data_IF_350000475455
#
_entry.id   IF_350000475455
#
_cell.length_a   1.000
_cell.length_b   1.000
_cell.length_c   1.000
_cell.angle_alpha   90.00
_cell.angle_beta   90.00
_cell.angle_gamma   90.00
#
_symmetry.space_group_name_H-M   'P 1'
#
loop_
_entity.id
_entity.type
_entity.pdbx_description
1 polymer ?
#
# COMPACT_ATOMS: atom_id res chain seq x y z
N UNK A 1 -25.03 -16.37 91.65
CA UNK A 1 -24.09 -17.06 91.10
C UNK A 1 -24.85 -17.86 89.83
N UNK A 2 -23.74 -17.87 88.55
CA UNK A 2 -23.38 -18.47 87.87
C UNK A 2 -24.80 -19.20 87.03
N UNK A 3 -25.57 -19.57 85.77
CA UNK A 3 -24.33 -19.71 84.76
C UNK A 3 -24.91 -19.43 83.32
N UNK A 4 -23.97 -18.97 81.97
CA UNK A 4 -24.07 -18.17 80.72
C UNK A 4 -24.60 -19.94 80.05
N UNK A 5 -25.43 -19.28 79.12
CA UNK A 5 -24.65 -20.05 77.78
C UNK A 5 -25.23 -18.87 76.86
N UNK A 6 -24.62 -18.75 75.59
CA UNK A 6 -24.44 -17.96 74.36
C UNK A 6 -25.04 -18.97 73.24
N UNK A 7 -25.74 -18.35 72.37
CA UNK A 7 -26.14 -18.86 70.89
C UNK A 7 -25.76 -17.97 70.15
N UNK A 8 -25.10 -18.85 69.09
CA UNK A 8 -24.24 -18.14 68.04
C UNK A 8 -24.97 -17.17 67.25
N UNK A 9 -24.42 -16.25 66.58
CA UNK A 9 -24.73 -15.21 65.50
C UNK A 9 -24.25 -15.60 64.24
N UNK A 10 -25.38 -16.23 63.24
CA UNK A 10 -24.85 -16.32 61.75
C UNK A 10 -25.74 -15.10 61.04
N UNK A 11 -24.84 -14.41 60.40
CA UNK A 11 -25.50 -13.32 59.02
C UNK A 11 -24.08 -13.42 58.58
N UNK A 12 -24.04 -13.49 56.84
CA UNK A 12 -24.90 -13.88 56.01
C UNK A 12 -23.71 -13.81 54.94
N UNK A 13 -23.77 -15.85 54.49
CA UNK A 13 -22.48 -15.56 52.89
C UNK A 13 -23.34 -14.93 52.00
N UNK A 14 -22.70 -14.16 51.66
CA UNK A 14 -23.07 -13.00 50.95
C UNK A 14 -22.08 -13.90 49.34
N UNK A 15 -22.26 -14.64 47.95
CA UNK A 15 -21.97 -15.14 47.52
C UNK A 15 -21.93 -14.00 46.33
N UNK A 16 -20.59 -13.32 46.18
CA UNK A 16 -20.54 -12.27 45.16
C UNK A 16 -19.99 -13.27 44.20
N UNK A 17 -20.74 -14.16 43.22
CA UNK A 17 -20.57 -14.37 41.37
C UNK A 17 -19.52 -13.56 40.74
N UNK A 18 -18.35 -13.99 40.77
CA UNK A 18 -17.27 -12.92 39.85
C UNK A 18 -17.56 -13.48 38.15
N UNK A 19 -18.14 -12.66 37.94
CA UNK A 19 -18.57 -12.78 36.14
C UNK A 19 -17.38 -11.98 35.30
N UNK A 20 -15.79 -13.31 35.39
CA UNK A 20 -14.81 -12.61 34.40
C UNK A 20 -15.50 -12.23 33.10
N UNK A 21 -15.35 -10.95 32.66
CA UNK A 21 -15.54 -10.19 31.50
C UNK A 21 -14.19 -10.53 30.79
N UNK A 22 -14.10 -11.93 29.90
CA UNK A 22 -13.57 -11.55 28.70
C UNK A 22 -13.45 -10.25 28.26
N UNK A 23 -12.81 -9.86 27.84
CA UNK A 23 -12.84 -8.23 27.07
C UNK A 23 -11.85 -8.74 25.72
N UNK A 24 -12.83 -9.35 25.03
CA UNK A 24 -12.87 -9.60 23.72
C UNK A 24 -12.10 -8.47 23.06
N UNK A 25 -10.63 -8.33 23.03
CA UNK A 25 -9.79 -7.28 22.45
C UNK A 25 -10.98 -7.12 20.93
N UNK A 26 -11.59 -6.40 20.47
CA UNK A 26 -11.78 -6.14 19.18
C UNK A 26 -10.66 -5.73 18.70
N UNK A 27 -10.16 -6.81 17.99
CA UNK A 27 -9.00 -6.34 16.74
C UNK A 27 -9.30 -5.73 16.08
N UNK A 28 -9.13 -3.95 16.19
CA UNK A 28 -9.55 -2.69 15.50
C UNK A 28 -8.77 -3.18 14.28
N UNK A 29 -9.18 -3.52 13.44
CA UNK A 29 -8.64 -3.51 11.77
C UNK A 29 -7.79 -2.23 11.72
N UNK A 30 -6.80 -2.74 11.27
CA UNK A 30 -5.92 -1.38 11.23
C UNK A 30 -6.37 -0.14 9.97
N UNK A 31 -6.70 0.93 10.79
CA UNK A 31 -7.11 2.00 9.88
C UNK A 31 -6.40 2.38 8.75
N UNK A 32 -7.21 2.27 7.83
CA UNK A 32 -6.66 2.35 5.99
C UNK A 32 -6.17 3.42 5.97
N UNK A 33 -4.66 3.60 5.59
CA UNK A 33 -4.38 4.61 5.28
C UNK A 33 -4.63 5.79 4.16
N UNK A 34 -4.99 6.93 4.44
CA UNK A 34 -4.91 8.03 3.09
C UNK A 34 -4.20 8.29 2.36
N UNK A 35 -4.10 7.45 1.10
CA UNK A 35 -3.01 7.48 -0.20
C UNK A 35 -3.15 8.38 -1.38
N UNK A 36 -4.47 9.36 -1.37
CA UNK A 36 -4.96 10.32 -2.02
C UNK A 36 -3.71 11.08 -2.18
N UNK A 37 -3.73 11.90 -3.47
CA UNK A 37 -3.03 13.13 -3.99
C UNK A 37 -1.63 12.55 -4.66
N UNK A 38 -0.84 13.55 -4.66
CA UNK A 38 0.64 13.41 -6.05
C UNK A 38 1.45 12.72 -5.29
N UNK A 39 1.92 12.24 -5.77
CA UNK A 39 3.33 11.66 -5.28
C UNK A 39 4.16 11.48 -6.35
N UNK A 40 5.12 12.25 -6.54
CA UNK A 40 6.00 12.75 -7.25
C UNK A 40 7.97 12.11 -7.15
N UNK A 41 8.64 11.82 -8.16
CA UNK A 41 9.83 11.45 -8.09
C UNK A 41 10.41 10.84 -9.32
N UNK A 42 11.16 10.21 -9.47
CA UNK A 42 11.69 9.39 -10.93
C UNK A 42 11.97 8.04 -11.28
N UNK A 43 11.64 7.77 -12.16
CA UNK A 43 11.59 6.35 -13.20
C UNK A 43 12.99 6.21 -12.87
N UNK A 44 13.71 4.56 -12.78
CA UNK A 44 14.92 4.28 -12.99
C UNK A 44 14.29 2.66 -13.46
N UNK A 45 14.96 2.74 -14.85
CA UNK A 45 14.05 2.26 -15.51
C UNK A 45 15.17 1.05 -16.41
N UNK A 46 14.62 -0.22 -16.73
CA UNK A 46 15.33 -0.67 -17.76
C UNK A 46 14.49 -1.58 -18.99
N UNK A 47 14.63 -1.61 -19.44
CA UNK A 47 13.75 -1.43 -20.79
C UNK A 47 14.65 -2.20 -21.69
N UNK A 48 14.15 -3.79 -22.45
CA UNK A 48 14.17 -4.45 -23.84
C UNK A 48 13.39 -4.34 -24.91
N UNK A 49 13.29 -3.47 -25.48
CA UNK A 49 12.30 -3.20 -26.74
C UNK A 49 11.78 -1.48 -26.26
N UNK A 50 10.79 -1.80 -27.22
CA UNK A 50 10.42 -0.46 -27.73
C UNK A 50 8.91 0.10 -27.70
N UNK A 51 7.83 0.32 -26.55
CA UNK A 51 6.95 0.72 -26.88
C UNK A 51 6.31 1.57 -25.53
N UNK A 52 4.89 2.43 -25.82
CA UNK A 52 4.04 2.43 -24.44
C UNK A 52 5.28 3.73 -24.35
N UNK A 53 5.49 4.19 -22.89
CA UNK A 53 6.29 5.21 -22.00
C UNK A 53 7.61 5.12 -22.48
N UNK A 54 8.27 4.40 -23.66
CA UNK A 54 9.34 4.20 -24.13
C UNK A 54 9.84 3.66 -25.67
N UNK A 55 8.84 5.21 -25.98
CA UNK A 55 8.51 4.57 -27.91
C UNK A 55 9.70 4.95 -28.50
N UNK A 56 10.94 5.47 -27.81
CA UNK A 56 12.70 5.93 -28.85
C UNK A 56 13.18 4.36 -28.21
N UNK A 57 13.11 3.82 -27.03
CA UNK A 57 13.81 2.96 -26.72
C UNK A 57 14.67 2.20 -27.59
N UNK A 58 15.98 1.58 -27.50
CA UNK A 58 16.39 0.41 -28.68
C UNK A 58 16.81 -0.57 -27.61
N UNK A 59 16.69 -0.80 -26.50
CA UNK A 59 17.27 -2.35 -25.73
C UNK A 59 17.04 -3.22 -25.78
N UNK A 60 18.10 -4.14 -25.38
CA UNK A 60 17.60 -5.70 -26.06
C UNK A 60 17.65 -6.62 -24.29
N UNK A 61 17.47 -7.71 -24.64
CA UNK A 61 17.54 -8.57 -22.92
C UNK A 61 19.33 -8.68 -22.67
N UNK A 62 19.85 -8.54 -23.44
CA UNK A 62 22.14 -8.78 -23.83
C UNK A 62 22.05 -7.22 -23.32
N UNK A 63 20.91 -6.50 -24.14
CA UNK A 63 21.87 -5.14 -23.70
C UNK A 63 20.92 -3.54 -23.23
N UNK A 64 20.18 -3.87 -22.23
CA UNK A 64 18.88 -3.02 -22.08
C UNK A 64 19.34 -1.50 -22.11
N UNK A 65 18.28 -1.12 -22.43
CA UNK A 65 18.60 0.45 -21.91
C UNK A 65 17.82 0.54 -20.73
N UNK A 66 18.48 1.95 -20.20
CA UNK A 66 18.54 2.43 -18.87
C UNK A 66 17.98 3.98 -19.06
N UNK A 67 16.90 3.70 -18.63
CA UNK A 67 16.19 5.55 -18.63
C UNK A 67 15.93 5.95 -17.34
N UNK A 68 15.71 7.51 -17.58
CA UNK A 68 14.97 7.92 -16.24
C UNK A 68 14.01 9.14 -16.48
N UNK A 69 12.83 9.37 -16.03
CA UNK A 69 11.93 10.52 -16.46
C UNK A 69 11.42 10.93 -15.42
N UNK A 70 10.68 12.00 -15.07
CA UNK A 70 10.00 12.81 -13.90
C UNK A 70 8.91 11.73 -14.03
N UNK A 71 7.94 11.23 -12.49
CA UNK A 71 7.09 10.54 -12.49
C UNK A 71 6.09 11.06 -11.88
N UNK A 72 5.00 11.23 -12.23
CA UNK A 72 3.70 11.08 -10.78
C UNK A 72 2.91 10.55 -10.95
N UNK A 73 3.08 10.01 -9.70
CA UNK A 73 1.98 8.80 -9.46
C UNK A 73 0.75 9.63 -8.38
N UNK A 74 -0.35 10.10 -9.39
CA UNK A 74 -1.12 10.24 -8.82
C UNK A 74 -2.70 9.58 -8.32
N UNK A 75 -3.19 9.54 -6.92
CA UNK A 75 -4.34 8.37 -6.45
C UNK A 75 -5.36 10.09 -6.13
N UNK A 76 -6.50 9.71 -7.60
CA UNK A 76 -7.29 10.14 -7.55
C UNK A 76 -8.49 10.02 -7.12
N UNK A 77 -8.74 8.75 -6.55
CA UNK A 77 -9.80 8.17 -5.55
C UNK A 77 -9.45 7.01 -4.90
N UNK A 78 -10.12 6.96 -3.46
CA UNK A 78 -9.65 5.89 -2.63
C UNK A 78 -11.07 5.44 -1.97
N UNK A 79 -11.22 4.08 -1.77
CA UNK A 79 -12.54 3.82 -1.02
C UNK A 79 -12.16 2.38 -0.29
N UNK A 80 -11.75 2.39 1.10
CA UNK A 80 -11.23 1.90 2.15
C UNK A 80 -9.87 1.05 1.27
N UNK A 81 -9.29 -0.06 1.52
CA UNK A 81 -8.65 -0.18 0.76
C UNK A 81 -7.87 0.06 -0.52
N UNK A 82 -9.15 0.11 -1.43
CA UNK A 82 -9.29 0.16 -2.89
C UNK A 82 -9.26 1.97 -3.54
N UNK A 83 -7.95 1.80 -4.41
CA UNK A 83 -7.73 3.01 -4.81
C UNK A 83 -7.63 3.19 -6.49
N UNK A 84 -7.81 3.90 -7.26
CA UNK A 84 -7.46 4.47 -8.38
C UNK A 84 -6.54 5.60 -8.37
N UNK A 85 -6.23 5.57 -9.77
CA UNK A 85 -5.24 6.76 -10.28
C UNK A 85 -4.89 6.73 -11.40
N UNK A 86 -4.07 7.38 -11.95
CA UNK A 86 -2.90 7.71 -13.07
C UNK A 86 -1.45 8.38 -12.94
N UNK A 87 -1.06 7.28 -13.61
CA UNK A 87 0.84 7.42 -13.76
C UNK A 87 0.96 8.45 -14.83
N UNK A 88 1.93 9.53 -14.82
CA UNK A 88 2.38 10.60 -15.63
C UNK A 88 3.87 9.84 -15.40
N UNK A 89 4.46 9.50 -16.89
CA UNK A 89 5.92 9.39 -16.87
C UNK A 89 6.28 10.66 -17.66
N UNK A 90 7.47 11.49 -17.55
CA UNK A 90 7.53 12.87 -18.74
C UNK A 90 9.09 12.97 -18.36
N UNK A 91 9.18 13.67 -19.43
CA UNK A 91 11.14 14.48 -19.82
C UNK A 91 10.12 16.02 -20.73
N UNK A 92 11.01 16.63 -21.39
CA UNK A 92 11.54 17.57 -22.06
C UNK A 92 10.44 17.54 -22.97
N UNK A 93 10.35 16.76 -23.69
CA UNK A 93 9.63 16.07 -25.14
C UNK A 93 8.70 15.27 -25.49
N UNK A 94 8.70 14.53 -24.13
CA UNK A 94 7.34 13.29 -24.24
C UNK A 94 6.54 13.59 -23.17
N UNK A 95 5.24 13.22 -22.46
CA UNK A 95 4.94 13.02 -21.56
C UNK A 95 3.53 12.26 -21.75
N UNK A 96 3.50 10.91 -21.20
CA UNK A 96 2.55 10.43 -20.79
C UNK A 96 1.77 9.43 -19.67
N UNK A 97 0.78 9.57 -19.95
CA UNK A 97 -0.16 8.93 -19.07
C UNK A 97 -0.75 7.39 -18.56
N UNK A 98 -0.95 6.95 -17.79
CA UNK A 98 -1.22 5.39 -17.89
C UNK A 98 -2.35 5.52 -16.33
N UNK A 99 -3.37 4.95 -17.04
CA UNK A 99 -4.83 4.81 -15.87
C UNK A 99 -4.25 3.36 -14.91
N UNK A 100 -4.80 3.35 -13.41
CA UNK A 100 -3.87 2.21 -12.81
C UNK A 100 -5.51 2.12 -11.89
N UNK A 101 -5.39 0.95 -11.35
CA UNK A 101 -6.10 0.13 -10.32
C UNK A 101 -5.43 -0.44 -8.94
N UNK A 102 -5.35 -0.05 -7.69
CA UNK A 102 -4.75 -1.07 -6.76
C UNK A 102 -6.30 -0.93 -5.55
N UNK A 103 -4.73 -2.18 -4.77
CA UNK A 103 -5.86 -2.63 -3.32
C UNK A 103 -4.58 -2.46 -2.63
N UNK A 104 -4.26 -1.46 -0.71
CA UNK A 104 -3.42 -2.05 -0.14
C UNK A 104 -3.93 -2.91 0.89
N UNK A 105 -2.81 -3.45 1.12
CA UNK A 105 -2.57 -5.28 1.47
C UNK A 105 -1.93 -5.32 2.47
N UNK A 106 -1.86 -6.72 3.46
CA UNK A 106 -0.56 -6.42 4.28
C UNK A 106 -1.21 -6.11 5.95
N UNK A 107 0.05 -6.34 6.54
CA UNK A 107 0.01 -5.40 8.22
C UNK A 107 -0.57 -3.65 7.91
N UNK A 108 -1.41 -3.52 8.79
CA UNK A 108 -1.14 -1.98 8.37
C UNK A 108 -2.01 -1.02 6.74
N UNK A 109 -2.00 -2.26 6.39
CA UNK A 109 -2.47 -1.74 5.12
C UNK A 109 -1.64 -1.03 4.37
N UNK A 110 -0.14 -1.32 4.04
CA UNK A 110 1.10 -0.61 3.98
C UNK A 110 1.89 -1.12 2.77
N UNK A 111 1.15 -2.41 2.22
CA UNK A 111 1.36 -3.13 0.81
C UNK A 111 0.75 -2.50 -0.63
N UNK A 112 1.28 -2.05 -1.24
CA UNK A 112 0.40 -1.74 -2.59
C UNK A 112 0.62 -2.74 -3.53
N UNK A 113 -0.61 -3.28 -3.87
CA UNK A 113 -0.77 -4.12 -5.41
C UNK A 113 -1.66 -3.45 -6.35
N UNK A 114 -0.86 -3.04 -7.74
CA UNK A 114 -1.94 -2.54 -8.39
C UNK A 114 -1.13 -2.67 -9.78
N UNK A 115 -2.10 -2.58 -10.83
CA UNK A 115 -2.28 -3.34 -12.13
C UNK A 115 -2.97 -1.98 -12.82
N UNK A 116 -2.38 -1.71 -14.08
CA UNK A 116 -2.06 -0.71 -14.92
C UNK A 116 -2.64 -1.15 -16.45
N UNK A 117 -2.66 -0.48 -17.56
CA UNK A 117 -3.19 -1.89 -18.78
C UNK A 117 -2.31 -2.43 -19.42
N UNK A 118 -0.87 -2.09 -18.71
CA UNK A 118 -0.06 -3.46 -19.63
C UNK A 118 0.80 -3.97 -17.90
N UNK A 119 0.83 -3.70 -17.64
CA UNK A 119 1.64 -4.25 -16.03
C UNK A 119 1.15 -4.58 -14.78
N UNK A 120 2.29 -4.32 -14.05
CA UNK A 120 1.52 -4.46 -12.40
C UNK A 120 3.20 -3.81 -11.45
N UNK A 121 2.36 -3.02 -10.72
CA UNK A 121 2.94 -2.51 -9.84
C UNK A 121 2.83 -2.71 -7.84
N UNK A 122 4.42 -3.33 -7.89
CA UNK A 122 4.46 -3.80 -6.14
C UNK A 122 4.97 -2.81 -5.73
N UNK A 123 4.61 -2.28 -4.25
CA UNK A 123 5.11 -1.53 -3.11
C UNK A 123 4.88 -1.51 -2.22
N UNK A 124 5.06 -0.28 -1.77
CA UNK A 124 4.88 -0.46 0.21
C UNK A 124 4.86 1.13 0.28
N UNK A 125 4.06 1.54 1.08
CA UNK A 125 4.21 2.83 2.28
C UNK A 125 5.64 2.79 3.18
N UNK A 126 6.28 3.43 2.90
CA UNK A 126 7.54 3.30 3.88
C UNK A 126 7.30 4.40 5.20
N UNK A 127 6.63 5.16 5.04
CA UNK A 127 5.92 6.26 5.65
C UNK A 127 4.62 7.09 5.53
N UNK A 128 4.55 7.90 5.77
CA UNK A 128 3.05 8.89 5.55
C UNK A 128 3.69 9.50 4.42
N UNK A 129 4.35 10.05 3.43
CA UNK A 129 4.50 10.64 2.79
C UNK A 129 6.15 10.25 1.76
N UNK A 130 6.30 8.54 1.83
CA UNK A 130 7.61 8.03 1.22
C UNK A 130 6.43 6.48 0.60
N UNK A 131 6.91 6.66 -0.85
CA UNK A 131 6.09 5.48 -1.45
C UNK A 131 7.40 4.37 -1.89
N UNK A 132 7.59 3.40 -2.04
CA UNK A 132 8.50 2.85 -2.97
C UNK A 132 8.21 1.42 -3.93
N UNK A 133 7.83 1.19 -4.62
CA UNK A 133 7.50 0.59 -5.66
C UNK A 133 8.69 -0.33 -6.59
N UNK A 134 8.01 -1.19 -7.54
CA UNK A 134 8.51 -1.66 -8.74
C UNK A 134 7.32 -1.72 -9.69
N UNK A 135 7.41 -1.84 -10.70
CA UNK A 135 6.63 -1.73 -12.16
C UNK A 135 7.30 -3.15 -12.40
N UNK A 136 6.31 -3.44 -13.13
CA UNK A 136 7.22 -4.44 -14.24
C UNK A 136 5.92 -5.27 -15.08
N UNK A 137 6.14 -5.33 -16.61
CA UNK A 137 5.61 -6.00 -17.50
C UNK A 137 6.68 -6.35 -18.41
N UNK A 138 5.52 -7.68 -18.43
CA UNK A 138 6.72 -8.44 -19.98
C UNK A 138 5.96 -7.88 -21.21
N UNK A 139 6.67 -8.09 -21.89
CA UNK A 139 6.33 -8.22 -23.79
C UNK A 139 5.45 -8.37 -24.58
N UNK A 140 4.29 -8.77 -24.16
CA UNK A 140 3.29 -9.35 -24.45
C UNK A 140 2.75 -8.25 -25.34
N UNK A 141 1.63 -7.30 -25.22
CA UNK A 141 0.82 -6.60 -26.04
C UNK A 141 1.70 -5.35 -26.77
N UNK A 142 3.07 -4.72 -25.89
CA UNK A 142 3.54 -4.02 -26.08
C UNK A 142 4.73 -3.52 -26.54
N UNK A 143 5.20 -4.99 -27.28
CA UNK A 143 7.07 -5.21 -27.82
C UNK A 143 7.70 -4.68 -27.16
N UNK A 144 7.79 -4.69 -25.47
CA UNK A 144 8.79 -3.98 -24.78
C UNK A 144 8.55 -4.84 -23.25
N UNK A 145 9.83 -4.98 -22.76
CA UNK A 145 9.63 -5.54 -21.44
C UNK A 145 10.36 -4.47 -20.26
N UNK A 146 9.66 -3.96 -19.37
CA UNK A 146 10.05 -3.00 -18.44
C UNK A 146 10.25 -4.02 -17.27
N UNK A 147 11.26 -3.29 -16.48
CA UNK A 147 11.39 -3.14 -15.07
C UNK A 147 11.71 -1.25 -14.23
N UNK A 148 11.15 -1.01 -13.68
CA UNK A 148 11.48 0.23 -13.20
C UNK A 148 11.11 0.35 -11.71
N UNK A 149 12.45 0.79 -10.87
CA UNK A 149 11.87 0.90 -9.43
C UNK A 149 12.22 1.87 -8.75
N UNK A 150 10.88 2.74 -7.77
CA UNK A 150 11.19 3.92 -7.87
C UNK A 150 10.61 4.22 -6.20
N UNK A 151 11.21 5.68 -5.74
CA UNK A 151 10.68 6.40 -4.30
C UNK A 151 10.14 7.26 -4.77
N UNK A 152 9.28 7.95 -4.72
CA UNK A 152 7.78 8.89 -4.97
C UNK A 152 7.76 9.29 -3.16
N UNK A 153 7.69 11.01 -3.43
CA UNK A 153 7.27 11.45 -1.82
C UNK A 153 6.00 12.28 -2.11
N UNK A 154 5.52 12.34 -1.77
CA UNK A 154 4.21 12.82 -1.48
C UNK A 154 4.58 14.27 -1.92
N UNK A 155 3.69 15.01 -2.71
CA UNK A 155 3.34 16.56 -2.98
C UNK A 155 2.95 17.66 -2.24
N UNK A 156 3.94 18.39 -1.55
CA UNK A 156 3.23 19.46 -0.84
C UNK A 156 2.26 20.20 -1.11
#
# INVERSE_FOLDING_TARGET
MTKTSSSLRTSPIFAVAALAVWSASALAADPTPDIKGKWVGKTHTIVAGSGGHWPTSSGTFEKPAFHEKDLVFNVTGQDGRRFWGVTTISNRDEKTDEPFIGELTGRGNKTLVIADTDGYLNGQLDDNDTVSFCYSHAGGKTNSTVISCSEVKRAP
#
